data_IF_566366350756
#
_entry.id   IF_566366350756
#
_cell.length_a   1.000
_cell.length_b   1.000
_cell.length_c   1.000
_cell.angle_alpha   90.00
_cell.angle_beta   90.00
_cell.angle_gamma   90.00
#
_symmetry.space_group_name_H-M   'P 1'
#
loop_
_entity.id
_entity.type
_entity.pdbx_description
1 polymer ?
#
# COMPACT_ATOMS: atom_id res chain seq x y z
N UNK A 1 -11.71 -29.82 5.73
CA UNK A 1 -10.94 -29.86 5.95
C UNK A 1 -9.86 -28.95 5.10
N UNK A 2 -8.44 -28.74 6.04
CA UNK A 2 -7.57 -27.86 4.77
C UNK A 2 -5.87 -28.83 5.01
N UNK A 3 -5.18 -27.79 3.64
CA UNK A 3 -4.01 -29.24 3.44
C UNK A 3 -2.85 -28.62 4.82
N UNK A 4 -2.29 -29.55 4.94
CA UNK A 4 -1.71 -29.36 5.99
C UNK A 4 -0.16 -29.76 5.83
N UNK A 5 1.03 -28.83 6.08
CA UNK A 5 2.54 -28.80 5.28
C UNK A 5 3.13 -29.17 6.76
N UNK A 6 4.27 -29.96 6.87
CA UNK A 6 4.69 -30.32 8.33
C UNK A 6 6.54 -29.00 7.42
N UNK A 7 7.63 -29.00 8.09
CA UNK A 7 8.46 -28.77 7.78
C UNK A 7 9.16 -28.00 8.79
N UNK A 8 10.51 -27.23 8.57
CA UNK A 8 11.39 -26.51 9.24
C UNK A 8 11.97 -25.10 8.45
N UNK A 9 11.78 -24.32 8.54
CA UNK A 9 12.16 -23.25 7.62
C UNK A 9 13.46 -22.87 8.52
N UNK A 10 14.06 -23.03 9.06
CA UNK A 10 15.61 -22.96 9.70
C UNK A 10 16.77 -24.16 8.66
N UNK A 11 15.69 -25.80 8.80
CA UNK A 11 16.60 -26.07 8.60
C UNK A 11 16.02 -26.77 7.00
N UNK A 12 15.33 -25.89 5.88
CA UNK A 12 14.95 -25.23 4.54
C UNK A 12 14.21 -26.64 4.15
N UNK A 13 13.39 -27.03 4.91
CA UNK A 13 12.64 -28.64 4.52
C UNK A 13 11.07 -28.25 4.79
N UNK A 14 10.38 -29.03 3.49
CA UNK A 14 8.88 -29.08 3.87
C UNK A 14 8.33 -30.15 2.94
N UNK A 15 7.43 -30.94 3.91
CA UNK A 15 6.82 -32.19 3.72
C UNK A 15 5.11 -31.97 4.25
N UNK A 16 4.90 -33.14 3.22
CA UNK A 16 3.04 -33.01 3.02
C UNK A 16 3.29 -34.28 4.28
N UNK A 17 4.32 -34.92 4.93
CA UNK A 17 4.36 -36.42 5.24
C UNK A 17 5.52 -35.30 6.68
N UNK A 18 5.06 -35.94 8.16
CA UNK A 18 5.71 -35.03 9.43
C UNK A 18 7.10 -35.66 9.47
N UNK A 19 6.83 -37.30 9.52
CA UNK A 19 8.08 -38.45 9.02
C UNK A 19 9.17 -38.39 8.16
N UNK A 20 8.95 -37.78 7.33
CA UNK A 20 9.90 -37.67 5.53
C UNK A 20 9.92 -36.67 5.23
N UNK A 21 10.90 -35.88 5.84
CA UNK A 21 11.38 -34.56 5.87
C UNK A 21 12.25 -34.56 4.69
N UNK A 22 11.89 -33.57 3.34
CA UNK A 22 12.71 -33.41 2.24
C UNK A 22 13.86 -32.67 2.32
N UNK A 23 14.70 -32.52 1.23
CA UNK A 23 15.68 -31.29 0.92
C UNK A 23 15.68 -30.02 0.97
N UNK A 24 13.86 -29.20 0.78
CA UNK A 24 14.09 -28.08 0.08
C UNK A 24 12.54 -27.89 0.15
N UNK A 25 12.18 -26.57 -0.02
CA UNK A 25 11.10 -25.89 0.22
C UNK A 25 9.39 -26.02 -0.60
N UNK A 26 9.89 -26.93 -1.85
CA UNK A 26 9.30 -27.07 -2.90
C UNK A 26 8.01 -27.55 -2.95
N UNK A 27 7.66 -28.75 -1.57
CA UNK A 27 6.41 -29.00 -1.33
C UNK A 27 5.69 -27.83 -0.87
N UNK A 28 5.94 -26.64 -0.43
CA UNK A 28 5.37 -25.56 0.37
C UNK A 28 4.88 -24.80 -1.09
N UNK A 29 5.84 -24.55 -2.20
CA UNK A 29 5.58 -23.71 -2.72
C UNK A 29 4.31 -24.43 -3.95
N UNK A 30 4.41 -25.67 -4.33
CA UNK A 30 3.78 -26.40 -4.66
C UNK A 30 2.60 -26.30 -4.08
N UNK A 31 2.25 -26.19 -2.80
CA UNK A 31 1.11 -26.27 -1.92
C UNK A 31 0.21 -25.16 -2.06
N UNK A 32 1.33 -23.82 -2.22
CA UNK A 32 0.66 -22.55 -2.61
C UNK A 32 -0.34 -22.40 -3.78
N UNK A 33 0.58 -23.25 -4.90
CA UNK A 33 0.06 -23.17 -6.14
C UNK A 33 -1.29 -23.68 -6.46
N UNK A 34 -1.66 -24.70 -5.59
CA UNK A 34 -2.34 -25.30 -5.80
C UNK A 34 -3.49 -25.03 -5.07
N UNK A 35 -3.21 -24.54 -4.03
CA UNK A 35 -4.85 -24.09 -3.03
C UNK A 35 -5.28 -22.61 -2.29
N UNK A 36 -4.28 -21.85 -3.12
CA UNK A 36 -4.00 -20.84 -2.96
C UNK A 36 -4.71 -20.13 -4.38
N UNK A 37 -6.06 -19.47 -4.00
CA UNK A 37 -6.31 -19.06 -6.00
C UNK A 37 -5.08 -17.47 -6.30
N UNK A 38 -5.23 -17.64 -7.30
CA UNK A 38 -4.72 -16.47 -8.48
C UNK A 38 -5.35 -14.82 -8.28
N UNK A 39 -5.02 -13.67 -7.56
CA UNK A 39 -5.77 -12.56 -7.61
C UNK A 39 -6.55 -12.97 -8.48
N UNK A 40 -7.89 -12.48 -7.96
CA UNK A 40 -8.97 -11.78 -9.28
C UNK A 40 -8.56 -10.62 -9.92
N UNK A 41 -8.98 -10.73 -11.70
CA UNK A 41 -8.86 -9.79 -12.63
C UNK A 41 -10.04 -9.19 -12.29
N UNK A 42 -10.19 -8.04 -12.18
CA UNK A 42 -11.14 -7.51 -12.58
C UNK A 42 -11.29 -6.18 -13.66
N UNK A 43 -11.89 -6.44 -15.14
CA UNK A 43 -11.87 -5.64 -16.03
C UNK A 43 -13.13 -4.24 -15.75
N UNK A 44 -12.90 -3.10 -15.99
CA UNK A 44 -13.68 -2.03 -16.26
C UNK A 44 -12.70 -0.84 -15.53
N UNK A 45 -13.33 0.34 -15.57
CA UNK A 45 -13.20 1.43 -15.08
C UNK A 45 -12.18 1.47 -13.90
N UNK A 46 -10.79 1.96 -13.83
CA UNK A 46 -9.52 1.99 -12.58
C UNK A 46 -10.14 2.10 -11.75
N UNK A 47 -9.94 1.60 -10.42
CA UNK A 47 -10.47 1.42 -8.90
C UNK A 47 -9.15 1.39 -8.11
N UNK A 48 -8.88 2.18 -7.35
CA UNK A 48 -7.40 1.83 -6.46
C UNK A 48 -7.82 2.30 -4.83
N UNK A 49 -8.14 1.50 -4.04
CA UNK A 49 -8.59 2.17 -2.56
C UNK A 49 -6.88 2.38 -1.98
N UNK A 50 -6.64 3.69 -1.48
CA UNK A 50 -5.62 3.81 -0.41
C UNK A 50 -5.71 2.74 0.43
N UNK A 51 -4.90 2.29 1.41
CA UNK A 51 -4.55 1.50 2.28
C UNK A 51 -3.45 1.85 3.04
N UNK A 52 -2.26 2.93 2.24
CA UNK A 52 -1.14 2.92 3.38
C UNK A 52 -0.63 3.83 2.69
N UNK A 53 0.06 5.12 3.78
CA UNK A 53 0.74 6.00 3.01
C UNK A 53 2.27 5.93 3.03
N UNK A 54 2.97 6.47 2.05
CA UNK A 54 4.44 6.72 2.13
C UNK A 54 5.13 8.45 1.99
N UNK A 55 6.35 8.19 2.25
CA UNK A 55 6.45 9.85 1.95
C UNK A 55 7.84 9.84 1.42
N UNK A 56 8.53 10.77 0.67
CA UNK A 56 9.52 10.75 -0.37
C UNK A 56 10.00 12.45 -0.04
N UNK A 57 11.10 12.76 0.28
CA UNK A 57 11.87 14.11 0.48
C UNK A 57 11.31 14.85 -0.83
N UNK A 58 11.42 13.74 -1.66
CA UNK A 58 11.33 14.59 -3.30
C UNK A 58 10.07 14.84 -4.15
N UNK A 59 9.24 13.47 -4.29
CA UNK A 59 7.77 13.65 -4.37
C UNK A 59 6.77 13.85 -3.29
N UNK A 60 7.23 13.89 -2.11
CA UNK A 60 6.36 14.08 -1.34
C UNK A 60 5.21 12.98 -1.17
N UNK A 61 4.30 13.08 -0.43
CA UNK A 61 3.44 11.99 0.16
C UNK A 61 3.15 11.04 -1.64
N UNK A 62 2.99 9.65 -0.84
CA UNK A 62 2.85 8.47 -1.62
C UNK A 62 2.14 7.70 -1.40
N UNK A 63 0.63 7.66 -2.37
CA UNK A 63 -0.43 6.82 -2.24
C UNK A 63 0.01 5.20 -2.23
N UNK A 64 -0.40 4.53 -1.62
CA UNK A 64 -0.05 2.94 -1.66
C UNK A 64 -1.33 2.17 -1.18
N UNK A 65 -1.69 1.22 -2.45
CA UNK A 65 -2.72 0.87 -2.28
C UNK A 65 -3.08 -0.32 -3.30
N UNK A 66 -4.04 -1.17 -3.38
CA UNK A 66 -4.02 -2.27 -4.53
C UNK A 66 -5.09 -1.91 -5.32
N UNK A 67 -4.78 -2.39 -6.60
CA UNK A 67 -5.55 -1.95 -7.82
C UNK A 67 -7.24 -3.06 -7.80
N UNK A 68 -7.86 -2.71 -7.32
CA UNK A 68 -9.42 -3.45 -7.43
C UNK A 68 -9.86 -3.69 -8.95
N UNK A 69 -9.78 -3.10 -9.69
CA UNK A 69 -10.70 -3.10 -10.95
C UNK A 69 -10.25 -2.12 -11.35
N UNK A 70 -9.57 -2.47 -13.15
CA UNK A 70 -9.04 -2.12 -14.07
C UNK A 70 -7.63 -1.50 -14.18
N UNK A 71 -7.05 -0.68 -14.95
CA UNK A 71 -5.56 -0.45 -15.18
C UNK A 71 -5.44 1.09 -14.56
N UNK A 72 -4.13 1.08 -14.19
CA UNK A 72 -3.82 2.74 -13.59
C UNK A 72 -2.17 2.64 -14.55
N UNK A 73 -2.73 3.86 -15.25
CA UNK A 73 -1.30 4.18 -16.08
C UNK A 73 -1.05 5.70 -15.57
N UNK A 74 0.22 5.53 -16.00
CA UNK A 74 1.16 6.95 -15.55
C UNK A 74 0.89 8.00 -16.77
N UNK A 75 0.56 9.17 -15.73
CA UNK A 75 0.09 10.17 -16.92
C UNK A 75 -1.21 10.70 -16.64
N UNK A 76 -2.11 9.33 -16.26
CA UNK A 76 -3.69 9.32 -16.23
C UNK A 76 -4.18 10.42 -15.18
N UNK A 77 -5.08 10.90 -15.64
CA UNK A 77 -6.42 11.86 -15.01
C UNK A 77 -7.00 10.83 -14.18
N UNK A 78 -7.21 11.56 -13.13
CA UNK A 78 -8.07 10.15 -12.22
C UNK A 78 -9.20 11.15 -11.28
N UNK A 79 -9.84 10.60 -10.27
CA UNK A 79 -10.95 11.26 -9.81
C UNK A 79 -10.28 11.02 -8.41
N UNK A 80 -10.20 11.62 -7.35
CA UNK A 80 -10.08 10.98 -6.09
C UNK A 80 -11.19 11.22 -5.16
N UNK A 81 -11.67 10.13 -5.13
CA UNK A 81 -13.02 9.90 -4.45
C UNK A 81 -12.61 9.97 -2.58
N UNK A 82 -13.01 10.58 -1.85
CA UNK A 82 -12.91 11.48 -0.79
C UNK A 82 -13.98 10.31 0.32
N UNK A 83 -13.79 10.20 1.40
CA UNK A 83 -14.50 9.42 2.94
C UNK A 83 -15.92 10.27 2.82
N UNK A 84 -15.78 11.54 2.93
CA UNK A 84 -16.87 12.48 2.83
C UNK A 84 -17.48 12.28 1.77
N UNK A 85 -17.06 11.73 0.94
CA UNK A 85 -18.05 12.04 -0.55
C UNK A 85 -17.27 12.91 -1.36
N UNK A 86 -16.47 13.89 -1.30
CA UNK A 86 -15.90 14.50 -1.96
C UNK A 86 -14.99 14.20 -3.25
N UNK A 87 -15.38 14.74 -4.11
CA UNK A 87 -14.52 14.44 -5.78
C UNK A 87 -13.64 15.33 -5.83
N UNK A 88 -12.29 14.87 -5.96
CA UNK A 88 -11.09 15.67 -6.29
C UNK A 88 -10.48 15.32 -7.92
N UNK A 89 -10.42 16.09 -8.52
CA UNK A 89 -9.77 15.77 -10.12
C UNK A 89 -8.20 16.00 -10.03
N UNK A 90 -7.24 14.97 -10.34
CA UNK A 90 -6.58 14.47 -10.22
C UNK A 90 -5.78 13.93 -11.42
N UNK A 91 -4.25 14.12 -11.22
CA UNK A 91 -3.26 13.38 -12.35
C UNK A 91 -1.96 12.33 -11.78
N UNK A 92 -2.22 11.31 -11.92
CA UNK A 92 -0.69 10.32 -11.71
C UNK A 92 0.55 10.73 -12.32
N UNK A 93 1.03 11.11 -11.31
CA UNK A 93 2.82 11.65 -12.35
C UNK A 93 3.29 10.53 -12.23
N UNK A 94 3.87 9.74 -11.59
CA UNK A 94 4.41 8.55 -11.14
C UNK A 94 3.61 7.39 -10.92
N UNK A 95 4.24 6.12 -11.19
CA UNK A 95 3.59 4.76 -10.74
C UNK A 95 4.89 4.07 -10.46
N UNK A 96 4.59 3.08 -9.10
CA UNK A 96 5.55 2.13 -9.24
C UNK A 96 5.08 0.75 -8.83
N UNK A 97 5.94 -0.08 -9.03
CA UNK A 97 5.07 -1.25 -8.34
C UNK A 97 6.39 -1.93 -7.29
N UNK A 98 5.86 -3.05 -6.49
CA UNK A 98 7.04 -3.28 -5.70
C UNK A 98 7.79 -4.63 -5.73
N UNK A 99 9.33 -4.54 -5.85
CA UNK A 99 10.04 -5.26 -6.74
C UNK A 99 10.96 -5.90 -5.40
N UNK A 100 10.65 -7.31 -4.34
CA UNK A 100 11.54 -7.23 -3.36
C UNK A 100 11.39 -6.10 -2.46
N UNK A 101 12.41 -5.59 -1.63
CA UNK A 101 12.34 -4.50 -0.95
C UNK A 101 12.07 -3.27 -1.31
N UNK A 102 12.32 -2.71 -2.66
CA UNK A 102 12.14 -1.46 -3.39
C UNK A 102 11.19 -1.28 -4.25
N UNK A 103 11.38 0.10 -4.85
CA UNK A 103 10.23 -0.05 -5.66
C UNK A 103 11.05 0.29 -7.12
N UNK A 104 9.65 0.12 -8.12
CA UNK A 104 9.86 0.07 -9.45
C UNK A 104 9.17 0.72 -10.19
N UNK A 105 9.75 2.03 -10.86
CA UNK A 105 8.97 2.43 -12.00
C UNK A 105 8.09 1.75 -13.05
N UNK A 106 6.70 2.11 -12.84
CA UNK A 106 6.06 1.28 -14.45
C UNK A 106 4.88 2.21 -15.06
N UNK A 107 4.72 1.78 -16.16
CA UNK A 107 4.02 2.56 -17.31
C UNK A 107 2.34 2.56 -16.41
N UNK A 108 2.40 1.30 -16.20
CA UNK A 108 1.05 0.82 -16.05
C UNK A 108 0.92 -0.46 -14.67
N UNK A 109 -0.14 -0.71 -13.91
CA UNK A 109 -0.67 -1.30 -12.76
C UNK A 109 -1.48 -2.15 -13.09
N UNK A 110 -2.05 -3.26 -13.28
CA UNK A 110 -3.89 -4.12 -13.26
C UNK A 110 -4.24 -4.11 -12.39
N UNK A 111 -5.44 -4.48 -12.32
CA UNK A 111 -6.45 -5.34 -11.07
C UNK A 111 -5.32 -6.10 -10.32
N UNK A 112 -5.62 -6.36 -8.95
CA UNK A 112 -4.57 -7.53 -8.40
C UNK A 112 -3.64 -6.98 -7.89
N UNK A 113 -3.24 -6.45 -8.32
CA UNK A 113 -1.55 -5.61 -7.84
C UNK A 113 -1.37 -4.40 -6.97
N UNK A 114 -0.68 -4.24 -6.33
CA UNK A 114 -0.13 -3.18 -5.33
C UNK A 114 0.71 -2.62 -5.85
N UNK A 115 0.25 -0.91 -5.90
CA UNK A 115 1.53 0.17 -6.21
C UNK A 115 1.34 1.12 -5.57
N UNK A 116 2.24 1.78 -5.84
CA UNK A 116 2.50 3.12 -5.00
C UNK A 116 2.14 4.44 -6.47
N UNK A 117 1.52 5.35 -5.95
CA UNK A 117 1.24 6.46 -6.74
C UNK A 117 1.63 7.74 -6.45
N UNK A 118 2.46 8.43 -6.74
CA UNK A 118 2.85 9.80 -6.79
C UNK A 118 2.04 10.77 -7.71
N UNK A 119 1.78 12.10 -7.10
CA UNK A 119 1.24 13.16 -7.52
C UNK A 119 0.06 13.60 -7.50
N UNK A 120 -0.55 12.52 -6.52
CA UNK A 120 -2.15 12.67 -5.86
C UNK A 120 -1.89 13.55 -4.76
N UNK A 121 -2.81 14.95 -4.34
CA UNK A 121 -2.76 15.28 -3.59
C UNK A 121 -3.52 15.73 -2.39
N UNK A 122 -3.61 15.82 -1.65
CA UNK A 122 -4.77 15.29 -0.36
C UNK A 122 -5.73 14.42 -0.10
N UNK A 123 -4.94 13.57 -0.35
CA UNK A 123 -5.42 12.09 -0.25
C UNK A 123 -4.94 11.47 1.17
N UNK A 124 -5.98 10.58 1.77
CA UNK A 124 -5.81 9.60 3.39
C UNK A 124 -6.17 8.48 2.81
N UNK A 125 -6.02 7.51 3.79
CA UNK A 125 -6.44 6.31 3.92
C UNK A 125 -7.55 6.21 4.15
N UNK A 126 -8.31 5.24 3.18
CA UNK A 126 -9.61 4.76 2.55
C UNK A 126 -10.28 5.56 1.34
N UNK A 127 -10.02 6.53 1.12
CA UNK A 127 -10.09 7.00 -0.43
C UNK A 127 -9.61 6.13 -1.50
N UNK A 128 -10.76 6.73 -2.65
CA UNK A 128 -10.46 5.62 -3.87
C UNK A 128 -10.31 6.50 -4.80
N UNK A 129 -8.67 6.22 -5.47
CA UNK A 129 -8.77 6.62 -6.67
C UNK A 129 -9.63 5.68 -7.82
N UNK A 130 -10.05 6.90 -8.54
CA UNK A 130 -11.30 5.98 -9.60
C UNK A 130 -11.34 7.06 -10.77
N UNK A 131 -11.84 6.63 -11.95
CA UNK A 131 -12.19 7.01 -13.13
C UNK A 131 -12.29 8.47 -13.25
N UNK A 132 -11.80 9.21 -14.31
CA UNK A 132 -12.04 10.82 -14.57
C UNK A 132 -13.33 10.95 -14.61
N UNK A 133 -14.10 10.22 -15.38
CA UNK A 133 -15.41 10.97 -15.64
C UNK A 133 -16.55 10.03 -14.57
N UNK A 134 -16.49 8.62 -14.57
CA UNK A 134 -17.22 7.75 -13.63
C UNK A 134 -16.61 7.03 -12.24
N UNK A 135 -16.26 8.50 -11.47
CA UNK A 135 -16.15 7.84 -10.43
C UNK A 135 -17.09 7.12 -9.65
N UNK A 136 -16.38 5.58 -9.31
CA UNK A 136 -16.99 4.39 -8.40
C UNK A 136 -16.35 4.11 -7.06
N UNK A 137 -16.21 5.11 -5.81
CA UNK A 137 -15.72 4.49 -5.33
C UNK A 137 -16.11 3.59 -4.39
N UNK A 138 -14.59 2.79 -3.20
CA UNK A 138 -14.89 1.53 -2.69
C UNK A 138 -15.37 1.51 -1.33
N UNK A 139 -16.08 1.03 -1.03
CA UNK A 139 -16.68 1.18 1.26
C UNK A 139 -15.19 1.65 1.29
N UNK A 140 -15.12 3.35 2.11
CA UNK A 140 -14.01 3.35 2.90
C UNK A 140 -13.67 2.17 4.25
N UNK A 141 -12.42 2.40 4.25
CA UNK A 141 -11.76 1.49 5.47
C UNK A 141 -13.07 2.67 6.59
N UNK A 142 -12.72 1.56 8.14
CA UNK A 142 -13.60 2.37 8.83
C UNK A 142 -12.24 2.31 10.06
N UNK A 143 -11.71 3.33 10.12
CA UNK A 143 -10.75 3.82 11.12
C UNK A 143 -11.14 4.04 12.46
N UNK A 144 -10.85 3.61 13.45
CA UNK A 144 -11.07 4.22 15.40
C UNK A 144 -10.79 5.59 14.68
N UNK A 145 -12.03 6.06 15.67
CA UNK A 145 -11.32 7.83 15.97
C UNK A 145 -10.21 7.49 17.03
N UNK A 146 -9.08 8.28 16.82
CA UNK A 146 -8.18 8.42 18.02
C UNK A 146 -8.54 8.74 19.31
N UNK A 147 -8.03 7.91 20.15
CA UNK A 147 -8.19 7.83 21.69
C UNK A 147 -7.74 8.49 22.61
N UNK A 148 -6.28 9.22 21.94
CA UNK A 148 -5.44 9.98 22.87
C UNK A 148 -5.37 11.33 21.28
N UNK A 149 -5.22 12.82 22.26
CA UNK A 149 -4.45 13.63 21.35
C UNK A 149 -3.04 13.97 22.27
N UNK A 150 -2.17 14.49 21.43
CA UNK A 150 -0.44 14.79 21.99
C UNK A 150 -0.04 16.22 21.30
N UNK A 151 0.11 16.61 22.45
CA UNK A 151 0.52 18.43 22.00
C UNK A 151 2.13 18.46 21.61
N UNK A 152 2.07 18.68 20.26
CA UNK A 152 3.79 19.30 20.10
C UNK A 152 4.26 20.03 20.31
N UNK A 153 5.17 20.61 21.45
CA UNK A 153 5.60 22.14 21.28
C UNK A 153 6.97 22.50 20.95
N UNK A 154 7.65 23.02 20.60
CA UNK A 154 8.76 23.74 21.19
C UNK A 154 9.80 23.73 21.63
N UNK A 155 10.93 22.83 22.50
CA UNK A 155 12.20 22.48 23.21
C UNK A 155 12.17 23.67 24.45
N UNK A 156 11.63 24.10 25.01
CA UNK A 156 11.99 25.46 26.36
C UNK A 156 12.47 24.93 26.87
N UNK A 157 13.02 23.56 26.98
CA UNK A 157 14.12 23.40 28.02
C UNK A 157 15.21 24.20 27.92
N UNK A 158 16.54 23.72 29.10
CA UNK A 158 17.92 24.50 29.19
C UNK A 158 18.59 23.84 27.84
N UNK A 159 18.45 22.75 27.51
CA UNK A 159 18.86 21.78 26.39
C UNK A 159 18.61 21.97 25.44
N UNK A 160 17.60 23.09 24.90
CA UNK A 160 17.60 23.40 23.66
C UNK A 160 18.64 23.59 22.91
N UNK A 161 18.62 23.13 21.77
CA UNK A 161 19.71 23.37 20.33
C UNK A 161 21.13 22.87 20.81
N UNK A 162 21.14 21.82 22.05
CA UNK A 162 22.69 20.89 21.87
C UNK A 162 22.39 19.62 21.55
N UNK A 163 20.74 18.89 21.60
CA UNK A 163 20.77 17.91 21.02
C UNK A 163 19.56 17.92 20.15
N UNK A 164 19.96 17.14 19.02
CA UNK A 164 18.42 17.30 17.59
C UNK A 164 18.78 18.45 16.98
N UNK A 165 18.67 18.38 15.71
CA UNK A 165 18.79 19.93 14.52
C UNK A 165 17.49 20.58 14.74
N UNK A 166 16.11 19.35 14.24
CA UNK A 166 15.11 19.90 14.35
C UNK A 166 13.87 20.50 15.17
N UNK A 167 14.50 21.47 16.30
CA UNK A 167 13.63 22.20 17.33
C UNK A 167 13.31 23.01 17.57
N UNK A 168 12.46 23.58 15.85
CA UNK A 168 11.95 24.83 15.83
C UNK A 168 10.39 24.51 15.18
N UNK A 169 9.39 25.49 15.36
CA UNK A 169 8.39 25.27 15.07
C UNK A 169 8.14 24.72 13.49
N UNK A 170 8.95 25.27 13.24
CA UNK A 170 8.76 25.20 11.41
C UNK A 170 9.00 23.70 11.09
N UNK A 171 10.17 22.60 12.02
CA UNK A 171 10.30 21.58 11.92
C UNK A 171 9.27 20.62 12.58
N UNK A 172 7.75 20.99 13.04
CA UNK A 172 7.25 20.48 13.98
C UNK A 172 6.13 20.03 12.88
N UNK A 173 5.75 20.98 12.10
CA UNK A 173 4.94 21.28 10.65
C UNK A 173 5.38 20.60 9.45
#
# INVERSE_FOLDING_TARGET
DFPVIYGSAKNNWMSTDWKTPTENLVPLLDAIIEHIPAPKQLEGTPQMLITSLDYSAYTGRIAVGRVHRGTLKEGMNITLAKRDGSLIKSKIKELHTFEGLGRKKTDAVSSGDICAVVGVEGFEIGDTICDFENPEPLPPIAIDEPTMSMLFTINDSPFFGKEGKFVTSRHIQ
#
